data_IF_080975305787
#
_entry.id   IF_080975305787
#
_cell.length_a   1.000
_cell.length_b   1.000
_cell.length_c   1.000
_cell.angle_alpha   90.00
_cell.angle_beta   90.00
_cell.angle_gamma   90.00
#
_symmetry.space_group_name_H-M   'P 1'
#
loop_
_entity.id
_entity.type
_entity.pdbx_description
1 polymer ?
#
# COMPACT_ATOMS: atom_id res chain seq x y z
N UNK A 1 8.38 6.21 -1.17
CA UNK A 1 9.18 7.03 0.09
C UNK A 1 8.78 8.68 0.19
N UNK A 2 8.42 9.38 0.94
CA UNK A 2 7.95 10.89 0.67
C UNK A 2 9.17 11.21 1.58
N UNK A 3 10.30 12.68 1.42
CA UNK A 3 11.35 13.08 2.77
C UNK A 3 10.58 13.85 3.20
N UNK A 4 10.69 13.97 4.41
CA UNK A 4 9.87 14.56 5.37
C UNK A 4 10.40 14.86 6.60
N UNK A 5 9.71 16.00 7.46
CA UNK A 5 10.33 16.08 9.00
C UNK A 5 8.95 16.09 10.06
N UNK A 6 9.29 15.90 10.96
CA UNK A 6 8.60 15.65 12.48
C UNK A 6 9.11 16.88 13.27
N UNK A 7 8.65 17.74 13.82
CA UNK A 7 9.30 18.83 14.13
C UNK A 7 10.93 19.40 13.45
N UNK A 8 12.18 18.71 15.02
CA UNK A 8 12.96 18.99 14.25
C UNK A 8 13.97 17.42 13.75
N UNK A 9 13.04 16.19 13.93
CA UNK A 9 13.61 14.70 13.28
C UNK A 9 13.28 14.92 11.66
N UNK A 10 14.21 14.73 10.98
CA UNK A 10 14.26 14.85 9.22
C UNK A 10 14.02 13.00 9.19
N UNK A 11 13.31 12.67 7.93
CA UNK A 11 13.25 11.10 7.39
C UNK A 11 12.54 10.97 6.57
N UNK A 12 11.53 9.72 6.35
CA UNK A 12 11.13 9.15 5.02
C UNK A 12 9.67 8.78 5.69
N UNK A 13 8.38 8.95 5.23
CA UNK A 13 7.27 8.68 5.32
C UNK A 13 6.90 7.72 4.00
N UNK A 14 6.11 6.97 4.39
CA UNK A 14 5.61 5.88 3.36
C UNK A 14 4.36 6.94 3.24
N UNK A 15 4.07 6.40 2.28
CA UNK A 15 2.89 7.02 1.12
C UNK A 15 1.96 5.34 1.53
N UNK A 16 0.87 5.38 2.76
CA UNK A 16 0.15 3.76 2.58
C UNK A 16 -1.69 4.00 2.80
N UNK A 17 -2.12 3.74 1.58
CA UNK A 17 -3.52 3.75 1.37
C UNK A 17 -4.09 2.71 2.31
N UNK A 18 -3.82 1.66 3.15
CA UNK A 18 -3.80 1.09 4.04
C UNK A 18 -4.50 1.50 5.48
N UNK A 19 -3.56 2.81 5.87
CA UNK A 19 -3.65 3.53 7.05
C UNK A 19 -4.55 4.43 6.50
N UNK A 20 -6.18 4.57 7.87
CA UNK A 20 -7.01 4.82 7.61
C UNK A 20 -6.91 6.14 8.62
N UNK A 21 -5.90 6.96 8.61
CA UNK A 21 -5.44 8.18 9.13
C UNK A 21 -4.66 8.92 8.79
N UNK A 22 -5.14 9.95 8.88
CA UNK A 22 -3.50 11.35 7.66
C UNK A 22 -2.42 11.03 8.05
N UNK A 23 -2.03 10.97 9.45
CA UNK A 23 -0.52 10.58 9.18
C UNK A 23 -0.88 9.56 11.06
N UNK A 24 0.49 8.26 10.88
CA UNK A 24 0.26 7.71 11.81
C UNK A 24 2.18 7.48 11.75
N UNK A 25 2.53 7.90 12.69
CA UNK A 25 3.74 8.39 13.24
C UNK A 25 4.63 7.75 13.89
N UNK A 26 5.37 7.63 13.35
CA UNK A 26 6.75 6.29 14.36
C UNK A 26 7.20 6.92 15.60
N UNK A 27 6.67 6.35 16.78
CA UNK A 27 7.49 6.64 18.15
C UNK A 27 8.74 5.95 18.70
N UNK A 28 9.31 5.07 17.62
CA UNK A 28 10.49 4.62 18.24
C UNK A 28 11.50 5.27 17.71
N UNK A 29 11.38 6.71 16.87
CA UNK A 29 12.55 7.68 16.67
C UNK A 29 12.10 8.96 16.57
N UNK A 30 10.85 9.05 16.64
CA UNK A 30 9.92 10.37 17.37
C UNK A 30 10.21 10.49 18.66
N UNK A 31 10.27 11.99 19.23
CA UNK A 31 10.03 12.02 20.57
C UNK A 31 8.75 12.49 21.10
N UNK A 32 7.50 11.77 20.62
CA UNK A 32 6.09 11.70 20.94
C UNK A 32 5.71 11.54 22.20
N UNK A 33 5.03 12.10 23.12
CA UNK A 33 4.60 11.43 23.82
C UNK A 33 3.04 10.62 23.92
N UNK A 34 3.34 9.20 24.69
CA UNK A 34 2.29 8.16 24.75
C UNK A 34 0.87 8.85 25.73
N UNK A 35 0.60 9.96 24.95
CA UNK A 35 -0.33 10.64 26.35
C UNK A 35 -1.84 9.99 26.32
N UNK A 36 -2.52 8.92 25.49
CA UNK A 36 -3.63 8.64 25.66
C UNK A 36 -3.43 7.03 24.73
N UNK A 37 -3.76 6.52 25.00
CA UNK A 37 -4.00 5.11 24.51
C UNK A 37 -4.97 4.75 24.07
N UNK A 38 -5.62 4.43 22.45
CA UNK A 38 -6.21 4.29 21.85
C UNK A 38 -6.42 2.91 20.94
N UNK A 39 -5.61 2.42 20.59
CA UNK A 39 -5.81 0.64 20.13
C UNK A 39 -4.63 -0.40 20.36
N UNK A 40 -5.16 -1.49 20.57
CA UNK A 40 -3.60 -2.48 19.89
C UNK A 40 -4.04 -3.54 18.79
N UNK A 41 -3.03 -3.68 18.02
CA UNK A 41 -3.30 -4.78 17.22
C UNK A 41 -2.40 -4.97 16.58
N UNK A 42 -2.36 -5.66 15.39
CA UNK A 42 -1.14 -6.35 14.59
C UNK A 42 -1.26 -5.38 12.89
N UNK A 43 -0.06 -5.44 12.47
CA UNK A 43 0.35 -4.99 11.32
C UNK A 43 -0.30 -5.80 10.53
N UNK A 44 -0.47 -5.75 8.76
CA UNK A 44 -0.67 -6.85 7.79
C UNK A 44 0.53 -7.59 7.97
N UNK A 45 1.60 -7.35 8.23
CA UNK A 45 2.68 -8.69 8.34
C UNK A 45 3.37 -8.94 9.51
N UNK A 46 2.10 -8.99 10.57
CA UNK A 46 1.88 -9.86 12.15
C UNK A 46 2.28 -9.30 12.99
N UNK A 47 3.30 -8.08 13.13
CA UNK A 47 4.20 -7.48 14.19
C UNK A 47 2.90 -6.94 14.89
N UNK A 48 2.84 -6.74 16.18
CA UNK A 48 1.89 -6.50 17.22
C UNK A 48 2.21 -4.94 17.33
N UNK A 49 1.36 -4.19 16.97
CA UNK A 49 1.30 -2.21 16.99
C UNK A 49 0.65 -2.09 18.31
N UNK A 50 0.75 -1.01 18.76
CA UNK A 50 0.35 -0.20 19.87
C UNK A 50 0.03 1.11 19.36
N UNK A 51 -1.18 1.54 19.50
CA UNK A 51 -1.83 2.95 18.96
C UNK A 51 -1.54 3.70 20.32
N UNK A 52 -0.97 4.82 20.44
CA UNK A 52 -1.20 5.91 21.27
C UNK A 52 -1.41 7.40 20.44
N UNK A 53 -1.88 8.32 20.96
CA UNK A 53 -2.29 9.46 20.74
C UNK A 53 -1.35 10.57 21.36
N UNK A 54 -0.65 11.63 20.45
CA UNK A 54 0.26 12.87 20.90
C UNK A 54 -0.81 14.08 20.86
N UNK A 55 -1.10 14.70 22.37
CA UNK A 55 -2.10 16.04 22.06
C UNK A 55 -0.88 17.30 21.62
N UNK A 56 -0.15 17.18 22.07
CA UNK A 56 0.83 18.79 21.77
C UNK A 56 0.89 18.11 20.08
N UNK A 57 0.56 19.64 20.09
CA UNK A 57 0.41 19.71 18.06
C UNK A 57 2.21 19.64 17.55
N UNK A 58 2.29 19.08 16.25
CA UNK A 58 3.86 18.89 16.07
C UNK A 58 3.46 19.09 14.53
N UNK A 59 5.34 19.67 14.05
CA UNK A 59 5.10 20.47 12.97
C UNK A 59 5.43 19.30 11.90
N UNK A 60 4.48 18.79 10.68
CA UNK A 60 4.82 18.24 10.21
C UNK A 60 5.01 19.00 8.48
N UNK A 61 6.59 18.35 7.48
CA UNK A 61 6.76 18.83 6.75
C UNK A 61 7.27 17.90 5.67
N UNK A 62 6.89 18.23 4.25
CA UNK A 62 7.06 17.09 3.16
C UNK A 62 7.77 18.01 1.85
N UNK A 63 8.82 17.27 1.82
CA UNK A 63 10.03 18.32 0.88
C UNK A 63 9.99 18.51 -0.06
N UNK A 64 8.89 17.80 -1.32
CA UNK A 64 9.14 17.44 -2.50
C UNK A 64 7.20 17.46 -2.75
N UNK A 65 6.83 18.85 -2.28
CA UNK A 65 5.42 19.72 -2.79
C UNK A 65 5.01 20.46 -1.35
N UNK A 66 5.60 21.26 -0.76
CA UNK A 66 5.95 21.81 0.84
C UNK A 66 4.19 22.49 1.41
N UNK A 67 4.32 20.95 1.39
CA UNK A 67 3.16 20.77 2.92
C UNK A 67 3.76 20.93 4.32
N UNK A 68 3.60 22.28 4.70
CA UNK A 68 3.72 22.30 6.39
C UNK A 68 2.70 22.96 6.77
N UNK A 69 2.58 22.07 8.00
CA UNK A 69 1.44 21.67 8.52
C UNK A 69 1.39 22.00 10.27
N UNK A 70 0.82 22.16 11.23
CA UNK A 70 0.48 22.08 12.47
C UNK A 70 -0.49 21.16 12.66
N UNK A 71 -0.10 20.06 13.50
CA UNK A 71 -0.93 18.66 13.40
C UNK A 71 -1.19 18.21 15.18
N UNK A 72 -2.32 18.69 15.58
CA UNK A 72 -2.50 18.15 17.21
C UNK A 72 -3.44 16.81 16.95
N UNK A 73 -3.45 16.15 18.10
CA UNK A 73 -4.27 14.79 18.27
C UNK A 73 -3.50 13.23 17.52
N UNK A 74 -2.11 13.28 17.04
CA UNK A 74 -1.35 12.69 15.98
C UNK A 74 -1.22 11.40 16.55
N UNK A 75 -1.68 10.05 16.06
CA UNK A 75 -1.60 8.85 16.00
C UNK A 75 -0.34 8.60 15.64
N UNK A 76 0.58 7.84 16.75
CA UNK A 76 1.78 6.98 16.65
C UNK A 76 1.83 5.74 17.26
N UNK A 77 2.61 4.97 16.61
CA UNK A 77 2.96 3.21 17.46
C UNK A 77 4.56 3.14 16.77
N UNK A 78 5.00 1.84 17.36
CA UNK A 78 6.36 1.85 17.35
C UNK A 78 6.57 0.53 16.07
N UNK A 79 7.42 1.39 15.09
CA UNK A 79 7.31 0.95 13.80
C UNK A 79 8.87 0.32 13.61
N UNK A 80 9.53 -0.17 14.51
CA UNK A 80 11.07 -0.54 14.52
C UNK A 80 10.74 -1.62 13.27
N UNK A 81 10.03 -2.09 13.46
CA UNK A 81 10.70 -3.36 12.22
C UNK A 81 10.55 -2.52 11.06
N UNK A 82 9.53 -1.85 10.49
CA UNK A 82 9.95 -0.88 9.36
C UNK A 82 11.48 -0.22 8.86
N UNK A 83 11.81 0.28 10.03
CA UNK A 83 13.24 0.84 10.34
C UNK A 83 14.41 -0.08 9.80
N UNK A 84 14.28 -0.88 10.48
CA UNK A 84 15.04 -2.24 10.46
C UNK A 84 14.87 -3.10 8.82
N UNK A 85 13.25 -3.17 8.33
CA UNK A 85 13.27 -4.07 7.05
C UNK A 85 13.44 -2.84 5.79
N UNK A 86 12.89 -1.77 6.10
CA UNK A 86 12.81 -0.94 4.53
C UNK A 86 13.39 0.43 4.95
N UNK A 87 13.37 1.19 5.71
CA UNK A 87 14.02 2.35 6.10
C UNK A 87 14.19 2.82 7.33
N UNK A 88 15.79 3.16 7.80
CA UNK A 88 16.23 3.31 9.31
C UNK A 88 15.70 4.58 9.26
N UNK A 89 15.57 5.64 8.76
CA UNK A 89 14.82 6.94 8.72
C UNK A 89 13.23 6.93 8.89
N UNK A 90 12.64 5.79 8.91
CA UNK A 90 11.34 5.84 8.65
C UNK A 90 10.38 6.49 10.00
N UNK A 91 9.62 7.56 9.99
CA UNK A 91 9.30 8.48 10.90
C UNK A 91 7.80 8.42 10.35
N UNK A 92 6.80 7.53 9.68
CA UNK A 92 5.99 7.08 9.97
C UNK A 92 5.09 7.06 8.74
N UNK A 93 3.37 6.95 8.66
CA UNK A 93 3.18 7.03 7.24
C UNK A 93 2.10 8.12 6.98
N UNK A 94 1.94 8.24 5.84
CA UNK A 94 0.68 9.29 5.18
C UNK A 94 -0.14 8.23 4.52
N UNK A 95 -1.98 8.49 5.18
CA UNK A 95 -2.50 7.80 4.83
C UNK A 95 -3.70 8.13 4.15
N UNK A 96 -4.84 7.89 4.22
CA UNK A 96 -5.79 7.92 2.82
C UNK A 96 -6.88 8.88 3.23
N UNK A 97 -6.76 9.24 4.57
CA UNK A 97 -7.95 10.27 5.37
C UNK A 97 -7.97 11.48 4.53
N UNK A 98 -6.80 12.22 4.47
CA UNK A 98 -6.83 13.39 3.70
C UNK A 98 -7.53 13.28 2.28
N UNK A 99 -7.43 12.16 1.89
CA UNK A 99 -7.33 12.03 0.23
C UNK A 99 -8.53 11.29 -0.56
N UNK A 100 -9.38 10.49 0.53
CA UNK A 100 -10.67 10.19 0.53
C UNK A 100 -11.54 10.31 -0.96
N UNK A 101 -12.20 11.91 -0.60
CA UNK A 101 -12.28 13.05 -1.09
C UNK A 101 -11.87 13.66 -2.40
N UNK A 102 -10.72 13.07 -2.53
CA UNK A 102 -10.16 13.76 -3.76
C UNK A 102 -9.48 13.00 -4.38
N UNK A 103 -9.23 13.49 -5.78
CA UNK A 103 -8.32 12.71 -7.07
C UNK A 103 -6.49 12.95 -6.96
N UNK A 104 -6.40 12.01 -6.60
CA UNK A 104 -4.77 11.96 -7.11
C UNK A 104 -4.24 10.83 -7.59
N UNK A 105 -2.90 11.32 -8.34
CA UNK A 105 -2.26 10.52 -9.18
C UNK A 105 -0.72 10.05 -8.37
N UNK A 106 -0.55 8.63 -8.58
CA UNK A 106 0.78 8.51 -7.75
C UNK A 106 1.69 8.23 -8.69
N UNK A 107 2.64 8.96 -9.32
CA UNK A 107 3.56 8.53 -10.80
C UNK A 107 4.61 8.17 -9.42
N UNK A 108 4.97 6.80 -9.62
CA UNK A 108 6.72 6.47 -9.04
C UNK A 108 7.67 6.29 -9.68
N UNK A 109 7.43 6.55 -10.93
CA UNK A 109 9.35 7.19 -11.94
C UNK A 109 9.36 8.68 -11.62
N UNK A 110 8.20 9.57 -11.46
CA UNK A 110 8.46 10.65 -11.37
C UNK A 110 8.65 11.17 -9.77
N UNK A 111 8.42 9.96 -8.74
CA UNK A 111 8.54 10.56 -7.47
C UNK A 111 7.81 11.40 -6.76
N UNK A 112 6.56 11.51 -7.57
CA UNK A 112 5.27 12.39 -7.83
C UNK A 112 4.20 12.15 -7.37
N UNK A 113 3.12 12.62 -5.94
CA UNK A 113 1.90 12.67 -5.57
C UNK A 113 1.24 14.05 -6.30
N UNK A 114 0.56 13.72 -7.07
CA UNK A 114 -0.83 15.07 -6.97
C UNK A 114 -1.98 14.67 -7.10
N UNK A 115 -2.77 16.22 -6.66
CA UNK A 115 -4.33 16.47 -5.94
C UNK A 115 -4.24 17.27 -6.86
N UNK A 116 -5.86 16.54 -7.37
CA UNK A 116 -7.16 17.64 -8.47
C UNK A 116 -8.18 17.43 -7.50
N UNK A 117 -8.37 18.51 -8.00
CA UNK A 117 -10.50 18.61 -7.61
C UNK A 117 -11.19 18.16 -8.38
N UNK A 118 -10.56 17.44 -9.77
CA UNK A 118 -11.46 17.01 -10.98
C UNK A 118 -10.73 16.14 -11.47
N UNK A 119 -11.44 15.16 -12.38
CA UNK A 119 -10.61 14.21 -12.35
C UNK A 119 -10.05 14.43 -14.00
N UNK A 120 -8.36 14.88 -14.25
CA UNK A 120 -7.29 15.43 -15.02
C UNK A 120 -7.94 14.73 -16.27
N UNK A 121 -7.47 15.04 -17.48
CA UNK A 121 -7.87 15.00 -18.48
C UNK A 121 -6.53 13.77 -18.89
N UNK A 122 -6.93 12.44 -19.03
CA UNK A 122 -6.37 11.18 -18.87
C UNK A 122 -5.83 10.59 -20.62
N UNK A 123 -4.59 11.46 -20.96
CA UNK A 123 -3.36 11.27 -21.95
C UNK A 123 -3.41 10.05 -22.01
N UNK A 124 -3.01 9.28 -23.51
CA UNK A 124 -2.52 7.85 -23.52
C UNK A 124 -3.39 6.73 -23.48
N UNK A 125 -3.15 5.65 -23.59
CA UNK A 125 -3.85 4.23 -23.31
C UNK A 125 -4.03 4.45 -21.59
N UNK A 126 -5.21 3.81 -21.25
CA UNK A 126 -5.38 3.33 -19.90
C UNK A 126 -6.10 2.23 -19.58
N UNK A 127 -6.40 1.58 -18.30
CA UNK A 127 -7.04 1.11 -18.00
C UNK A 127 -8.13 1.48 -16.55
N UNK A 128 -9.01 1.64 -17.17
CA UNK A 128 -10.27 1.93 -15.70
C UNK A 128 -10.63 1.25 -14.89
N UNK A 129 -10.44 0.80 -13.85
CA UNK A 129 -10.72 -0.10 -13.00
C UNK A 129 -11.58 0.62 -12.12
N UNK A 130 -12.64 -0.29 -12.13
CA UNK A 130 -14.20 -0.13 -10.97
C UNK A 130 -13.75 -0.70 -9.58
N UNK A 131 -13.95 -0.15 -8.76
CA UNK A 131 -13.38 -0.52 -7.46
C UNK A 131 -14.45 -0.21 -6.04
N UNK A 132 -14.77 -1.28 -5.43
CA UNK A 132 -15.44 -1.05 -3.65
C UNK A 132 -14.51 -0.49 -3.20
N UNK A 133 -15.06 0.30 -2.07
CA UNK A 133 -14.07 1.23 -1.24
C UNK A 133 -14.68 0.74 0.11
N UNK A 134 -14.21 -0.11 0.83
CA UNK A 134 -14.40 -0.48 2.04
C UNK A 134 -13.50 -1.59 2.35
N UNK A 135 -12.46 -1.39 3.62
CA UNK A 135 -11.86 -0.22 4.23
C UNK A 135 -10.75 0.13 3.33
N UNK A 136 -10.14 -1.09 2.10
CA UNK A 136 -9.42 -0.70 0.57
C UNK A 136 -9.82 -0.46 -0.29
N UNK A 137 -9.69 0.40 -1.67
CA UNK A 137 -10.35 -0.36 -2.78
C UNK A 137 -9.76 -1.96 -3.28
N UNK A 138 -11.36 -2.18 -3.27
CA UNK A 138 -11.33 -3.88 -3.71
C UNK A 138 -11.79 -3.94 -4.85
N UNK A 139 -11.60 -5.04 -6.28
CA UNK A 139 -12.29 -5.53 -6.99
C UNK A 139 -12.19 -7.14 -7.15
N UNK A 140 -13.33 -7.74 -8.02
CA UNK A 140 -13.30 -9.00 -8.09
C UNK A 140 -11.91 -9.02 -9.23
N UNK A 141 -11.43 -10.37 -8.96
CA UNK A 141 -10.58 -11.20 -10.44
C UNK A 141 -10.47 -12.43 -10.79
N UNK A 142 -10.14 -12.58 -11.66
CA UNK A 142 -9.96 -13.85 -12.15
C UNK A 142 -9.03 -14.48 -12.90
N UNK A 143 -8.25 -15.52 -12.14
CA UNK A 143 -7.04 -16.15 -12.98
C UNK A 143 -7.65 -17.77 -13.08
N UNK A 144 -6.97 -17.92 -14.86
CA UNK A 144 -7.44 -19.41 -14.68
C UNK A 144 -8.99 -20.23 -14.63
N UNK A 145 -10.19 -19.00 -14.18
CA UNK A 145 -11.38 -19.29 -13.82
C UNK A 145 -11.93 -19.59 -12.21
N UNK A 146 -9.87 -19.46 -11.34
CA UNK A 146 -10.08 -18.90 -10.16
C UNK A 146 -10.94 -17.89 -9.72
N UNK A 147 -11.61 -17.44 -8.44
CA UNK A 147 -11.89 -16.23 -8.75
C UNK A 147 -10.83 -15.66 -7.15
N UNK A 148 -11.11 -14.28 -7.33
CA UNK A 148 -9.55 -14.27 -6.33
C UNK A 148 -10.10 -12.56 -6.09
N UNK A 149 -9.76 -12.28 -4.56
CA UNK A 149 -10.24 -10.58 -4.38
C UNK A 149 -9.18 -9.73 -4.39
N UNK A 150 -8.90 -9.01 -5.21
CA UNK A 150 -7.44 -7.72 -5.65
C UNK A 150 -7.90 -6.55 -4.69
N UNK A 151 -7.47 -6.04 -3.69
CA UNK A 151 -7.38 -4.77 -3.72
C UNK A 151 -5.50 -4.10 -3.80
N UNK A 152 -5.77 -2.79 -3.64
CA UNK A 152 -5.10 -1.70 -3.59
C UNK A 152 -4.10 -1.12 -2.59
N UNK A 153 -3.34 -1.65 -1.89
CA UNK A 153 -2.70 -1.08 -1.05
C UNK A 153 -0.78 -0.25 -1.32
N UNK A 154 -0.82 0.68 -1.42
CA UNK A 154 0.39 1.49 -1.49
C UNK A 154 1.36 1.45 -0.18
N UNK A 155 1.21 0.50 0.73
CA UNK A 155 1.71 0.31 2.04
C UNK A 155 2.78 -0.85 2.09
N UNK A 156 1.44 -1.87 0.78
CA UNK A 156 2.32 -3.43 0.92
C UNK A 156 3.11 -3.59 -0.19
N UNK A 157 3.78 -4.19 -0.40
CA UNK A 157 4.64 -4.97 -1.50
C UNK A 157 4.21 -5.26 -2.57
N UNK A 158 3.29 -6.00 -2.27
CA UNK A 158 2.34 -6.86 -3.09
C UNK A 158 2.54 -8.44 -2.43
N UNK A 159 1.35 -8.83 -2.13
CA UNK A 159 1.04 -10.05 -1.78
C UNK A 159 0.39 -10.85 -2.43
N UNK A 160 0.19 -12.71 -2.23
CA UNK A 160 -0.68 -12.90 -2.93
C UNK A 160 -1.46 -14.12 -1.60
N UNK A 161 -2.51 -14.62 -1.10
CA UNK A 161 -2.77 -15.33 -0.35
C UNK A 161 -3.77 -16.02 -1.12
N UNK A 162 -3.64 -17.16 -1.39
CA UNK A 162 -4.63 -18.78 -1.79
C UNK A 162 -4.87 -19.56 -1.05
N UNK A 163 -6.26 -20.26 -1.01
CA UNK A 163 -6.48 -21.38 -0.59
C UNK A 163 -5.62 -22.82 -1.33
N UNK A 164 -5.43 -23.70 0.00
CA UNK A 164 -4.93 -25.02 -1.25
C UNK A 164 -5.53 -25.26 -2.42
N UNK A 165 -6.66 -25.05 -2.85
CA UNK A 165 -7.40 -25.99 -4.05
C UNK A 165 -6.95 -24.66 -4.87
N UNK A 166 -7.00 -23.32 -4.50
CA UNK A 166 -6.88 -22.35 -5.93
C UNK A 166 -5.09 -22.57 -6.21
N UNK A 167 -4.27 -22.58 -5.41
CA UNK A 167 -3.19 -22.59 -5.35
C UNK A 167 -2.69 -24.05 -6.94
N UNK A 168 -2.89 -25.40 -5.91
CA UNK A 168 -2.95 -26.33 -6.95
C UNK A 168 -3.20 -25.84 -8.49
N UNK A 169 -4.99 -25.52 -8.31
CA UNK A 169 -5.63 -25.21 -10.08
C UNK A 169 -4.51 -24.75 -10.59
N UNK A 170 -3.53 -23.29 -10.12
CA UNK A 170 -3.10 -22.49 -10.67
C UNK A 170 -1.79 -22.81 -11.45
N UNK A 171 -1.14 -23.59 -10.48
CA UNK A 171 0.27 -24.04 -10.61
C UNK A 171 0.08 -25.20 -11.65
N UNK A 172 -0.89 -26.30 -11.47
CA UNK A 172 -1.42 -27.49 -12.45
C UNK A 172 -1.66 -26.57 -13.86
N UNK A 173 -2.22 -25.38 -13.90
CA UNK A 173 -1.99 -24.82 -15.23
C UNK A 173 -0.98 -23.95 -15.73
N UNK A 174 -0.21 -24.03 -14.93
CA UNK A 174 0.55 -22.92 -15.41
C UNK A 174 0.61 -21.71 -15.08
N UNK A 175 -0.15 -21.35 -14.22
CA UNK A 175 -0.61 -19.77 -13.70
C UNK A 175 -0.30 -19.13 -12.66
N UNK A 176 0.37 -20.21 -11.84
CA UNK A 176 1.30 -19.92 -10.86
C UNK A 176 2.29 -20.84 -10.91
N UNK A 177 3.56 -19.38 -10.96
CA UNK A 177 4.81 -19.72 -10.85
C UNK A 177 5.42 -19.55 -9.21
N UNK A 178 5.96 -20.00 -8.52
CA UNK A 178 6.24 -20.07 -7.32
C UNK A 178 8.00 -20.18 -7.39
N UNK A 179 8.95 -19.02 -6.31
CA UNK A 179 10.44 -19.48 -6.12
C UNK A 179 10.22 -19.31 -4.31
N UNK A 180 10.89 -20.33 -3.93
CA UNK A 180 11.29 -20.37 -2.75
C UNK A 180 12.80 -19.02 -2.84
N UNK A 181 12.69 -17.94 -1.78
CA UNK A 181 14.17 -17.01 -1.50
C UNK A 181 14.29 -17.12 0.12
N UNK A 182 15.64 -17.29 0.03
CA UNK A 182 15.97 -17.69 1.52
C UNK A 182 15.87 -16.45 2.03
N UNK A 183 15.09 -15.94 2.85
CA UNK A 183 14.79 -14.45 3.82
C UNK A 183 16.08 -13.80 4.09
N UNK A 184 16.80 -12.93 2.90
CA UNK A 184 17.26 -11.67 3.76
C UNK A 184 16.59 -10.28 2.83
N UNK A 185 16.83 -9.24 4.65
CA UNK A 185 16.22 -8.08 4.20
C UNK A 185 15.21 -8.08 5.25
N UNK A 186 15.38 -8.92 6.31
CA UNK A 186 14.42 -8.46 7.64
C UNK A 186 12.89 -8.96 7.78
N UNK A 187 12.83 -10.22 6.83
CA UNK A 187 11.82 -11.22 7.27
C UNK A 187 12.45 -12.35 7.78
N UNK A 188 12.73 -12.93 8.90
CA UNK A 188 13.05 -14.36 9.12
C UNK A 188 12.00 -15.53 8.65
N UNK A 189 12.26 -16.19 7.68
CA UNK A 189 11.73 -17.02 7.11
C UNK A 189 11.97 -17.67 5.21
N UNK A 190 11.21 -18.23 4.94
CA UNK A 190 11.44 -18.60 3.56
C UNK A 190 10.41 -17.80 2.75
N UNK A 191 10.75 -16.82 1.66
CA UNK A 191 9.96 -16.06 1.46
C UNK A 191 9.39 -17.13 -0.11
N UNK A 192 7.88 -17.14 -0.39
CA UNK A 192 7.76 -17.87 -1.42
C UNK A 192 6.93 -16.73 -2.69
N UNK A 193 7.76 -15.98 -3.34
CA UNK A 193 7.84 -15.24 -4.50
C UNK A 193 6.75 -15.89 -5.75
N UNK A 194 5.40 -15.57 -5.75
CA UNK A 194 4.98 -16.26 -6.79
C UNK A 194 4.56 -14.70 -8.24
N UNK A 195 4.21 -15.36 -9.04
CA UNK A 195 3.90 -14.57 -10.42
C UNK A 195 2.43 -14.98 -10.68
N UNK A 196 1.68 -14.25 -10.79
CA UNK A 196 0.18 -15.05 -11.38
C UNK A 196 0.13 -14.30 -13.14
N UNK A 197 -0.27 -15.48 -14.14
CA UNK A 197 -0.14 -14.98 -15.47
C UNK A 197 -1.66 -14.76 -15.75
N UNK A 198 -2.34 -14.42 -16.93
CA UNK A 198 -3.05 -13.79 -17.00
C UNK A 198 -4.70 -13.60 -16.28
N UNK A 199 -4.13 -12.52 -15.56
CA UNK A 199 -5.44 -11.95 -14.63
C UNK A 199 -5.94 -10.98 -15.47
N UNK A 200 -6.96 -11.35 -15.10
CA UNK A 200 -8.39 -10.47 -15.65
C UNK A 200 -9.08 -9.84 -14.36
N UNK A 201 -9.32 -8.17 -14.79
CA UNK A 201 -10.08 -7.49 -13.99
C UNK A 201 -10.84 -6.39 -14.93
N UNK A 202 -12.16 -6.78 -14.30
CA UNK A 202 -13.72 -7.39 -15.02
C UNK A 202 -13.42 -7.58 -16.07
N UNK A 203 -13.75 -6.73 -17.47
CA UNK A 203 -12.97 -7.34 -18.81
C UNK A 203 -11.78 -7.34 -19.57
N UNK A 204 -10.89 -6.53 -18.59
CA UNK A 204 -9.46 -6.49 -19.06
C UNK A 204 -8.20 -7.57 -18.90
N UNK A 205 -7.79 -8.25 -19.56
CA UNK A 205 -6.79 -9.14 -19.58
C UNK A 205 -5.37 -8.38 -18.97
N UNK A 206 -4.84 -8.86 -18.06
CA UNK A 206 -2.97 -8.33 -17.65
C UNK A 206 -2.47 -9.77 -18.22
N UNK A 207 -1.07 -9.49 -18.12
CA UNK A 207 -0.15 -10.79 -19.08
C UNK A 207 0.25 -11.04 -17.85
N UNK A 208 0.57 -10.34 -16.36
CA UNK A 208 1.10 -10.99 -15.16
C UNK A 208 0.93 -9.97 -14.33
N UNK A 209 1.07 -10.62 -12.95
CA UNK A 209 1.12 -9.73 -11.51
C UNK A 209 2.22 -10.36 -11.20
N UNK A 210 3.61 -9.89 -10.53
CA UNK A 210 4.82 -10.40 -10.65
C UNK A 210 5.36 -9.69 -9.30
N UNK A 211 6.06 -10.07 -8.40
CA UNK A 211 7.00 -9.93 -6.89
C UNK A 211 5.81 -10.04 -5.87
N UNK A 212 5.00 -10.78 -5.73
CA UNK A 212 3.79 -10.98 -4.92
C UNK A 212 4.72 -11.93 -3.79
N UNK A 213 4.60 -11.98 -2.26
CA UNK A 213 4.65 -12.20 -1.52
C UNK A 213 3.79 -13.38 -1.39
N UNK A 214 3.49 -14.73 -1.11
CA UNK A 214 2.60 -16.16 -1.63
C UNK A 214 3.13 -16.94 0.35
N UNK A 215 1.42 -16.75 0.40
CA UNK A 215 1.24 -17.49 1.52
C UNK A 215 -0.30 -18.47 1.66
N UNK A 216 -0.35 -18.81 2.36
CA UNK A 216 -2.10 -19.70 2.42
C UNK A 216 -2.96 -18.98 3.23
N UNK A 217 -4.24 -18.83 2.53
CA UNK A 217 -5.17 -18.12 3.61
C UNK A 217 -6.27 -18.95 3.37
N UNK A 218 -7.48 -18.71 4.16
CA UNK A 218 -8.68 -19.45 4.16
C UNK A 218 -9.83 -18.69 2.48
N UNK A 219 -8.88 -17.68 2.48
CA UNK A 219 -9.73 -17.34 1.25
C UNK A 219 -8.73 -16.66 -0.32
N UNK A 220 -9.34 -16.69 -1.02
CA UNK A 220 -8.04 -16.42 -2.25
C UNK A 220 -8.08 -14.60 -2.54
N UNK A 221 -6.76 -13.97 -2.21
CA UNK A 221 -6.71 -12.47 -1.92
C UNK A 221 -5.14 -12.31 -2.76
N UNK A 222 -5.22 -10.97 -3.35
CA UNK A 222 -4.15 -10.11 -3.84
C UNK A 222 -4.11 -8.68 -3.66
N UNK A 223 -3.21 -8.68 -3.11
CA UNK A 223 -2.70 -6.93 -2.77
C UNK A 223 -1.90 -6.51 -4.35
N UNK A 224 -2.67 -5.60 -4.87
CA UNK A 224 -1.85 -4.90 -5.93
C UNK A 224 -0.95 -3.61 -5.19
N UNK A 225 0.07 -3.75 -4.49
CA UNK A 225 0.80 -3.12 -4.20
C UNK A 225 1.84 -2.28 -4.97
N UNK A 226 3.08 -2.01 -4.21
CA UNK A 226 3.68 -1.62 -4.98
C UNK A 226 4.61 -1.82 -5.99
N UNK A 227 4.94 -3.20 -6.15
CA UNK A 227 5.66 -3.90 -6.83
C UNK A 227 4.55 -4.00 -8.41
N UNK A 228 3.29 -4.02 -8.23
CA UNK A 228 2.18 -3.79 -9.45
C UNK A 228 1.63 -2.00 -9.71
N UNK A 229 2.03 -1.38 -9.04
CA UNK A 229 1.50 -0.16 -8.97
C UNK A 229 2.48 0.35 -9.83
N UNK A 230 4.08 0.21 -9.40
CA UNK A 230 4.86 1.17 -9.65
C UNK A 230 5.18 0.94 -11.28
N UNK A 231 4.36 0.00 -11.92
CA UNK A 231 4.53 0.12 -13.80
C UNK A 231 3.83 1.16 -14.33
N UNK A 232 2.95 1.85 -13.58
CA UNK A 232 1.70 2.48 -14.01
C UNK A 232 2.16 3.96 -12.96
N UNK A 233 1.71 4.95 -14.11
CA UNK A 233 0.79 6.36 -13.61
C UNK A 233 -0.11 6.07 -12.87
N UNK A 234 -0.97 6.00 -11.90
CA UNK A 234 -2.28 5.47 -11.15
C UNK A 234 -3.11 6.54 -10.70
N UNK A 235 -4.03 6.97 -11.18
CA UNK A 235 -5.00 8.23 -11.08
C UNK A 235 -6.20 7.42 -9.83
N UNK A 236 -6.31 7.93 -8.37
CA UNK A 236 -7.26 7.44 -7.79
C UNK A 236 -8.36 8.36 -7.70
N UNK A 237 -10.07 8.08 -7.93
CA UNK A 237 -11.16 8.42 -8.17
C UNK A 237 -11.72 7.92 -7.26
N UNK A 238 -11.66 7.86 -6.08
CA UNK A 238 -12.62 6.96 -4.76
C UNK A 238 -13.44 7.44 -4.37
N UNK A 239 -13.62 8.86 -4.42
CA UNK A 239 -15.28 9.09 -4.30
C UNK A 239 -16.30 8.20 -5.32
N UNK A 240 -15.83 8.21 -6.90
CA UNK A 240 -16.27 8.02 -7.61
C UNK A 240 -15.99 6.70 -8.00
N UNK A 241 -15.43 5.37 -7.27
CA UNK A 241 -15.46 3.97 -7.29
C UNK A 241 -14.37 4.17 -8.12
N UNK A 242 -13.33 4.38 -8.49
CA UNK A 242 -12.42 4.44 -9.78
C UNK A 242 -11.16 4.31 -9.65
N UNK A 243 -9.83 3.13 -10.24
CA UNK A 243 -8.75 3.56 -10.39
C UNK A 243 -8.61 3.59 -12.07
N UNK A 244 -7.52 4.52 -12.20
CA UNK A 244 -7.12 4.50 -13.67
C UNK A 244 -5.44 4.40 -13.56
N UNK A 245 -5.18 3.21 -14.51
CA UNK A 245 -3.94 3.06 -14.68
C UNK A 245 -3.16 2.79 -15.83
N UNK A 246 -2.40 4.03 -16.11
CA UNK A 246 -2.16 4.14 -17.52
C UNK A 246 -0.88 3.65 -17.81
N UNK A 247 -0.86 3.12 -18.81
CA UNK A 247 0.02 2.43 -19.33
C UNK A 247 1.64 3.19 -19.71
N UNK A 248 2.82 2.89 -19.15
CA UNK A 248 4.02 3.55 -19.36
C UNK A 248 4.03 3.47 -20.86
N UNK A 249 4.35 4.35 -21.93
CA UNK A 249 4.85 4.10 -23.08
C UNK A 249 6.80 3.86 -23.29
#
# INVERSE_FOLDING_TARGET
MINGRVDAVHGRFMFDTGTPFSYLLNNNILPVNKDEFIASGHAGSGQPVVIFKHRNPAHISLFYGVIEEMKSDILHADFDFIQKGVACDFIGMIGIEDLKERIFSINYQEQLIRVYDELPEIGGEYIKLLVNNNPLPELGLTVGGVSITGYFDTGNLGSLLLTVEAEALLSKAGLLTSKTLNGNHGAPGRIVMGRLSEVKFNDSLYTAVDGLTFEYGESNRLALGYSFLKGYESIWDLKNGAIYLLMKK
#
